data_IF_286374581168
#
_entry.id   IF_286374581168
#
_cell.length_a   1.000
_cell.length_b   1.000
_cell.length_c   1.000
_cell.angle_alpha   90.00
_cell.angle_beta   90.00
_cell.angle_gamma   90.00
#
_symmetry.space_group_name_H-M   'P 1'
#
loop_
_entity.id
_entity.type
_entity.pdbx_description
1 polymer ?
#
# COMPACT_ATOMS: atom_id res chain seq x y z
N UNK A 1 -37.61 -11.03 -0.99
CA UNK A 1 -35.76 -10.84 -0.44
C UNK A 1 -36.01 -9.65 -2.13
N UNK A 2 -35.47 -8.45 -1.62
CA UNK A 2 -35.05 -7.54 -2.86
C UNK A 2 -33.45 -7.81 -3.18
N UNK A 3 -32.95 -8.21 -4.48
CA UNK A 3 -31.74 -7.97 -4.55
C UNK A 3 -30.82 -6.96 -4.61
N UNK A 4 -30.40 -6.27 -3.68
CA UNK A 4 -29.84 -5.25 -3.57
C UNK A 4 -28.24 -4.56 -4.56
N UNK A 5 -27.93 -5.91 -5.20
CA UNK A 5 -27.26 -6.17 -6.76
C UNK A 5 -28.31 -5.32 -8.06
N UNK A 6 -29.22 -5.38 -7.94
CA UNK A 6 -29.86 -5.21 -9.41
C UNK A 6 -29.77 -3.76 -9.95
N UNK A 7 -29.16 -2.62 -9.30
CA UNK A 7 -28.84 -1.45 -9.44
C UNK A 7 -27.01 -0.75 -9.98
N UNK A 8 -26.71 -2.26 -10.05
CA UNK A 8 -24.93 -1.56 -10.51
C UNK A 8 -24.25 -2.25 -11.07
N UNK A 9 -24.01 -1.30 -11.86
CA UNK A 9 -23.04 -2.00 -12.85
C UNK A 9 -21.69 -2.72 -13.52
N UNK A 10 -20.58 -2.05 -12.36
CA UNK A 10 -19.32 -2.37 -12.45
C UNK A 10 -19.06 -2.24 -11.11
N UNK A 11 -17.78 -2.57 -10.44
CA UNK A 11 -17.04 -2.12 -9.52
C UNK A 11 -15.32 -1.96 -10.20
N UNK A 12 -15.06 -1.04 -9.28
CA UNK A 12 -13.74 -0.80 -9.68
C UNK A 12 -12.75 -0.65 -8.13
N UNK A 13 -11.61 -1.93 -8.27
CA UNK A 13 -10.64 -1.90 -7.07
C UNK A 13 -9.45 -0.51 -7.51
N UNK A 14 -9.04 0.00 -6.17
CA UNK A 14 -7.68 0.84 -6.44
C UNK A 14 -7.13 0.30 -5.23
N UNK A 15 -5.97 -0.38 -5.42
CA UNK A 15 -4.91 -0.50 -4.55
C UNK A 15 -3.74 0.31 -4.46
N UNK A 16 -3.19 1.24 -3.45
CA UNK A 16 -2.69 2.13 -3.29
C UNK A 16 -1.60 1.79 -2.33
N UNK A 17 -0.29 2.10 -2.03
CA UNK A 17 0.74 1.86 -1.24
C UNK A 17 0.59 2.30 -0.19
N UNK A 18 0.67 2.49 1.28
CA UNK A 18 0.97 3.16 2.00
C UNK A 18 1.52 4.31 2.37
N UNK A 19 2.95 3.99 1.87
CA UNK A 19 4.19 4.59 1.40
C UNK A 19 4.81 4.73 0.31
N UNK A 20 4.90 5.58 -0.51
CA UNK A 20 5.43 5.73 -1.12
C UNK A 20 6.39 6.74 -1.29
N UNK A 21 8.05 5.89 -1.24
CA UNK A 21 9.53 6.25 -1.13
C UNK A 21 9.87 6.97 -2.29
N UNK A 22 9.08 6.99 -3.64
CA UNK A 22 9.89 6.67 -4.94
C UNK A 22 8.59 7.89 -6.02
N UNK A 23 7.85 9.18 -5.11
CA UNK A 23 7.24 10.14 -5.85
C UNK A 23 5.47 9.58 -5.66
N UNK A 24 4.55 10.22 -6.54
CA UNK A 24 3.22 9.85 -6.61
C UNK A 24 3.24 8.34 -7.47
N UNK A 25 2.62 7.18 -6.85
CA UNK A 25 2.45 5.76 -7.57
C UNK A 25 1.28 6.22 -8.09
N UNK A 26 1.09 6.45 -9.47
CA UNK A 26 -0.09 6.51 -10.36
C UNK A 26 -1.51 5.81 -9.92
N UNK A 27 -2.49 6.49 -9.44
CA UNK A 27 -3.27 5.82 -9.43
C UNK A 27 -4.70 5.50 -10.13
N UNK A 28 -4.10 3.65 -10.24
CA UNK A 28 -4.89 2.84 -11.35
C UNK A 28 -6.26 2.13 -11.26
N UNK A 29 -7.40 2.54 -11.28
CA UNK A 29 -8.71 1.57 -10.94
C UNK A 29 -8.66 0.58 -12.16
N UNK A 30 -8.89 -0.39 -11.23
CA UNK A 30 -8.84 -1.82 -11.74
C UNK A 30 -10.60 -2.78 -11.48
N UNK A 31 -10.64 -3.36 -12.68
CA UNK A 31 -12.07 -3.44 -12.74
C UNK A 31 -12.14 -4.87 -11.84
N UNK A 32 -13.41 -4.57 -11.15
CA UNK A 32 -13.23 -5.78 -9.86
C UNK A 32 -14.07 -6.80 -10.23
N UNK A 33 -14.21 -7.92 -10.07
CA UNK A 33 -15.00 -8.64 -10.11
C UNK A 33 -15.09 -9.52 -8.50
N UNK A 34 -16.19 -10.51 -8.13
CA UNK A 34 -16.35 -10.77 -6.75
C UNK A 34 -16.14 -12.40 -7.23
N UNK A 35 -15.61 -12.87 -6.40
CA UNK A 35 -14.64 -12.09 -5.46
C UNK A 35 -13.33 -11.70 -6.04
N UNK A 36 -13.13 -9.96 -5.63
CA UNK A 36 -11.79 -9.74 -5.92
C UNK A 36 -10.69 -9.97 -5.07
N UNK A 37 -9.12 -11.23 -5.66
CA UNK A 37 -8.41 -10.96 -5.15
C UNK A 37 -7.33 -9.67 -4.97
N UNK A 38 -6.89 -9.51 -3.92
CA UNK A 38 -6.18 -8.09 -3.75
C UNK A 38 -4.75 -8.45 -4.28
N UNK A 39 -4.18 -7.23 -5.16
CA UNK A 39 -2.47 -7.91 -5.55
C UNK A 39 -1.48 -7.70 -4.34
N UNK A 40 -1.94 -6.82 -3.30
CA UNK A 40 -1.12 -6.38 -2.03
C UNK A 40 -2.17 -7.64 -0.80
N UNK A 41 -1.63 -8.94 -1.31
CA UNK A 41 -1.74 -9.96 0.15
C UNK A 41 -0.91 -10.12 1.08
N UNK A 42 -0.29 -9.07 1.58
CA UNK A 42 0.30 -8.27 3.00
C UNK A 42 -0.78 -7.20 3.07
N UNK A 43 -1.83 -6.91 2.85
CA UNK A 43 -2.54 -5.39 3.35
C UNK A 43 -1.56 -4.78 3.43
N UNK A 44 -0.90 -4.11 3.40
CA UNK A 44 -0.08 -2.86 3.68
C UNK A 44 -0.51 -1.67 3.09
N UNK A 45 -1.33 -2.09 1.83
CA UNK A 45 -2.08 -1.01 0.83
C UNK A 45 -3.41 -0.57 1.51
N UNK A 46 -3.83 0.57 1.15
CA UNK A 46 -5.05 1.44 1.01
C UNK A 46 -5.75 0.79 -0.11
N UNK A 47 -7.10 0.34 0.03
CA UNK A 47 -7.99 -0.49 -0.88
C UNK A 47 -9.01 0.87 -0.87
N UNK A 48 -9.44 0.89 -2.23
CA UNK A 48 -10.64 2.01 -2.43
C UNK A 48 -11.53 0.67 -3.14
N UNK A 49 -12.47 0.94 -3.17
CA UNK A 49 -13.37 0.11 -3.79
C UNK A 49 -15.00 1.39 -4.13
N UNK A 50 -15.11 1.55 -5.83
CA UNK A 50 -15.58 2.27 -6.74
C UNK A 50 -17.40 1.47 -7.15
N UNK A 51 -18.24 1.90 -6.83
CA UNK A 51 -18.85 0.85 -6.89
C UNK A 51 -20.03 2.00 -8.30
N UNK A 52 -20.05 1.74 -9.61
CA UNK A 52 -21.08 2.01 -10.12
C UNK A 52 -22.41 2.27 -10.91
N UNK A 53 -22.99 2.80 -10.90
CA UNK A 53 -24.88 1.98 -11.52
C UNK A 53 -24.45 2.56 -12.99
N UNK A 54 -25.67 2.05 -13.33
CA UNK A 54 -26.14 1.74 -14.77
C UNK A 54 -26.23 3.45 -15.47
N UNK A 55 -26.80 4.14 -14.67
CA UNK A 55 -26.63 5.31 -14.77
C UNK A 55 -25.67 6.82 -14.84
N UNK A 56 -24.75 6.03 -14.27
CA UNK A 56 -22.59 6.60 -13.89
C UNK A 56 -22.84 6.81 -12.92
N UNK A 57 -23.55 6.54 -11.79
CA UNK A 57 -23.37 7.25 -10.31
C UNK A 57 -22.18 6.43 -9.94
N UNK A 58 -21.03 7.18 -9.48
CA UNK A 58 -20.36 6.63 -8.43
C UNK A 58 -20.56 6.43 -6.91
N UNK A 59 -19.87 5.16 -6.16
CA UNK A 59 -19.96 5.44 -5.15
C UNK A 59 -18.97 4.68 -4.35
N UNK A 60 -17.52 5.41 -3.33
CA UNK A 60 -16.25 5.04 -3.37
C UNK A 60 -16.32 4.80 -1.87
N UNK A 61 -16.35 3.27 -1.39
CA UNK A 61 -15.36 3.06 0.21
C UNK A 61 -14.08 3.46 -0.06
N UNK A 62 -13.52 2.78 1.48
CA UNK A 62 -12.27 3.30 1.76
C UNK A 62 -11.89 2.23 2.58
N UNK A 63 -11.11 1.55 2.66
CA UNK A 63 -10.29 0.59 3.43
C UNK A 63 -9.15 0.89 3.46
N UNK A 64 -8.62 1.08 5.43
CA UNK A 64 -6.83 1.30 5.35
C UNK A 64 -6.57 0.31 6.46
N UNK A 65 -5.94 -0.93 6.04
CA UNK A 65 -5.59 -1.93 6.84
C UNK A 65 -4.92 -1.10 8.17
N UNK A 66 -5.02 -2.05 9.44
CA UNK A 66 -3.92 -1.48 10.38
C UNK A 66 -2.63 -1.51 10.06
N UNK A 67 -1.82 -1.51 9.88
CA UNK A 67 -0.20 -1.27 9.85
C UNK A 67 0.15 -2.92 10.81
N UNK A 68 0.79 -3.87 10.01
CA UNK A 68 1.48 -4.75 10.72
C UNK A 68 2.96 -5.01 10.70
N UNK A 69 3.69 -4.82 11.85
CA UNK A 69 5.63 -5.23 11.51
C UNK A 69 5.25 -6.57 11.18
N UNK A 70 6.64 -6.71 9.95
CA UNK A 70 6.39 -8.01 9.44
C UNK A 70 8.26 -8.07 9.86
N UNK A 71 8.47 -9.61 10.54
CA UNK A 71 10.19 -9.84 9.86
C UNK A 71 11.29 -9.26 9.06
N UNK A 72 10.34 -8.60 7.33
CA UNK A 72 11.24 -8.12 6.61
C UNK A 72 11.21 -6.83 7.30
N UNK A 73 10.36 -5.94 7.99
CA UNK A 73 10.60 -4.72 8.85
C UNK A 73 11.79 -4.43 9.72
N UNK A 74 12.19 -5.68 10.58
CA UNK A 74 12.90 -5.70 11.53
C UNK A 74 14.18 -5.90 11.21
N UNK A 75 14.69 -6.89 9.76
CA UNK A 75 15.61 -7.03 9.24
C UNK A 75 15.95 -5.57 8.49
N UNK A 76 15.47 -4.89 8.03
CA UNK A 76 15.71 -3.54 7.10
C UNK A 76 16.35 -2.63 8.08
N UNK A 77 15.58 -2.37 9.20
CA UNK A 77 15.65 -1.66 10.07
C UNK A 77 17.01 -1.71 11.15
N UNK A 78 17.17 -3.26 11.28
CA UNK A 78 18.79 -3.99 11.59
C UNK A 78 19.78 -3.31 10.80
N UNK A 79 19.77 -3.43 9.41
CA UNK A 79 20.71 -3.49 8.63
C UNK A 79 21.12 -1.68 8.37
N UNK A 80 19.77 -0.60 8.27
CA UNK A 80 20.10 0.89 8.30
C UNK A 80 20.69 0.70 9.85
N UNK A 81 20.51 0.53 10.78
CA UNK A 81 21.86 0.78 12.11
C UNK A 81 23.02 0.05 11.87
N UNK A 82 23.20 -1.14 11.34
CA UNK A 82 24.88 -1.58 11.04
C UNK A 82 25.36 -0.38 10.12
N UNK A 83 24.37 -0.51 9.23
CA UNK A 83 24.86 0.84 8.49
C UNK A 83 25.53 2.20 8.87
N UNK A 84 24.59 2.65 9.71
CA UNK A 84 24.54 3.73 10.19
C UNK A 84 26.41 3.67 10.93
N UNK A 85 26.03 2.67 11.91
CA UNK A 85 27.69 2.25 13.03
C UNK A 85 28.56 2.02 12.47
N UNK A 86 28.53 1.73 11.04
CA UNK A 86 29.93 1.41 10.25
C UNK A 86 30.18 3.02 9.87
N UNK A 87 29.34 3.51 9.42
CA UNK A 87 29.42 5.06 8.70
C UNK A 87 30.16 5.51 10.21
N UNK A 88 29.54 5.83 11.16
CA UNK A 88 30.10 6.29 11.91
C UNK A 88 31.73 6.12 12.29
N UNK A 89 31.67 4.82 12.41
CA UNK A 89 33.19 4.25 12.35
C UNK A 89 34.13 4.65 12.23
N UNK A 90 34.07 4.65 10.32
CA UNK A 90 34.66 5.10 9.56
C UNK A 90 34.96 6.49 9.50
N UNK A 91 34.04 7.66 9.63
CA UNK A 91 34.31 9.17 10.49
C UNK A 91 34.80 9.22 11.13
N UNK A 92 34.94 8.35 12.47
CA UNK A 92 35.98 8.54 13.74
C UNK A 92 37.40 8.28 13.44
N UNK A 93 37.28 7.42 12.40
CA UNK A 93 38.84 6.60 11.75
C UNK A 93 39.30 7.98 11.16
N UNK A 94 38.78 8.37 10.48
CA UNK A 94 39.28 9.33 9.31
C UNK A 94 39.35 10.58 10.06
N UNK A 95 38.79 11.17 11.53
CA UNK A 95 38.91 12.26 12.18
C UNK A 95 40.25 11.55 12.96
N UNK A 96 40.53 11.00 12.92
CA UNK A 96 42.16 10.40 13.89
C UNK A 96 43.39 10.72 12.80
N UNK A 97 43.88 10.50 11.90
CA UNK A 97 44.03 10.36 10.75
C UNK A 97 44.50 11.87 9.85
N UNK A 98 43.43 12.64 10.49
CA UNK A 98 43.51 13.96 9.81
C UNK A 98 44.02 15.12 10.96
#
# INVERSE_FOLDING_TARGET
AVDKMSGIDRYEILEEPRISFLGTTKKIWKLGESPYLLEDQSLRSKISVKAIDKAGNERIVKIIPPYKISWKDIVIVLLILIGIGLLWRIIKICQKYL
#
